data_IF_185249517169
#
_entry.id   IF_185249517169
#
_cell.length_a   1.000
_cell.length_b   1.000
_cell.length_c   1.000
_cell.angle_alpha   90.00
_cell.angle_beta   90.00
_cell.angle_gamma   90.00
#
_symmetry.space_group_name_H-M   'P 1'
#
loop_
_entity.id
_entity.type
_entity.pdbx_description
1 polymer ?
#
# COMPACT_ATOMS: atom_id res chain seq x y z
N UNK A 1 -9.96 0.11 25.14
CA UNK A 1 -8.92 0.31 24.53
C UNK A 1 -8.78 -0.56 23.16
N UNK A 2 -8.58 0.30 21.90
CA UNK A 2 -8.11 -0.63 21.12
C UNK A 2 -6.80 -1.26 20.59
N UNK A 3 -7.00 -2.57 19.86
CA UNK A 3 -6.12 -3.44 19.88
C UNK A 3 -5.72 -3.34 18.23
N UNK A 4 -4.93 -3.89 17.29
CA UNK A 4 -4.59 -4.11 16.39
C UNK A 4 -5.24 -6.05 16.23
N UNK A 5 -5.84 -6.51 15.02
CA UNK A 5 -6.47 -7.55 15.02
C UNK A 5 -5.13 -8.57 14.25
N UNK A 6 -4.15 -7.72 13.97
CA UNK A 6 -3.38 -8.05 12.58
C UNK A 6 -1.47 -7.31 13.01
N UNK A 7 -0.82 -7.88 12.61
CA UNK A 7 0.64 -7.34 12.90
C UNK A 7 1.03 -6.17 11.16
N UNK A 8 0.88 -5.14 11.26
CA UNK A 8 1.51 -4.26 10.10
C UNK A 8 1.99 -2.88 10.33
N UNK A 9 2.47 -2.06 9.40
CA UNK A 9 2.89 -0.73 9.22
C UNK A 9 1.59 0.33 9.73
N UNK A 10 1.29 0.92 10.59
CA UNK A 10 0.32 1.90 11.03
C UNK A 10 0.56 2.94 9.51
N UNK A 11 -0.58 3.15 8.72
CA UNK A 11 -0.41 3.80 7.39
C UNK A 11 -0.87 5.79 8.24
N UNK A 12 -2.12 5.36 9.01
CA UNK A 12 -2.86 6.54 8.84
C UNK A 12 -3.45 6.52 10.30
N UNK A 13 -3.86 7.15 11.61
CA UNK A 13 -4.07 7.30 12.80
C UNK A 13 -4.95 8.18 13.08
N UNK A 14 -6.49 8.32 13.03
CA UNK A 14 -7.57 9.25 13.54
C UNK A 14 -6.48 9.77 15.17
N UNK A 15 -6.93 11.79 14.79
CA UNK A 15 -6.23 12.29 16.09
C UNK A 15 -6.77 11.56 17.40
N UNK A 16 -5.98 11.94 18.74
CA UNK A 16 -6.52 11.64 20.09
C UNK A 16 -7.89 12.45 20.05
N UNK A 17 -8.95 11.94 20.80
CA UNK A 17 -9.96 12.51 21.61
C UNK A 17 -10.95 13.14 20.29
N UNK A 18 -10.79 12.44 19.15
CA UNK A 18 -11.90 12.80 17.65
C UNK A 18 -13.13 11.96 18.40
N UNK A 19 -14.83 12.48 18.11
CA UNK A 19 -15.56 11.28 17.77
C UNK A 19 -15.58 10.84 16.47
N UNK A 20 -16.26 9.06 16.28
CA UNK A 20 -15.82 8.69 14.86
C UNK A 20 -17.39 8.16 15.04
N UNK A 21 -18.33 7.52 13.81
CA UNK A 21 -19.08 6.92 13.59
C UNK A 21 -19.31 5.45 14.08
N UNK A 22 -20.23 4.31 14.10
CA UNK A 22 -20.33 3.05 13.96
C UNK A 22 -19.70 2.67 12.93
N UNK A 23 -18.80 1.98 12.43
CA UNK A 23 -18.10 1.56 10.96
C UNK A 23 -17.11 2.45 10.65
N UNK A 24 -16.88 3.73 10.98
CA UNK A 24 -15.87 4.75 10.42
C UNK A 24 -14.86 4.42 10.57
N UNK A 25 -13.89 4.14 9.51
CA UNK A 25 -12.37 3.68 9.62
C UNK A 25 -11.51 4.82 10.21
N UNK A 26 -10.79 4.17 11.39
CA UNK A 26 -10.24 5.22 12.59
C UNK A 26 -8.22 4.91 12.21
N UNK A 27 -8.08 3.90 11.96
CA UNK A 27 -6.75 3.15 11.51
C UNK A 27 -6.78 2.71 9.91
N UNK A 28 -5.68 3.38 9.27
CA UNK A 28 -5.07 2.62 8.30
C UNK A 28 -3.80 1.64 8.22
N UNK A 29 -4.07 0.22 8.14
CA UNK A 29 -3.28 -0.53 8.33
C UNK A 29 -2.54 -1.28 7.26
N UNK A 30 -1.67 -0.98 6.88
CA UNK A 30 -0.68 -2.03 5.95
C UNK A 30 -0.51 -3.04 6.45
N UNK A 31 -0.92 -4.32 6.13
CA UNK A 31 -0.60 -5.96 6.62
C UNK A 31 0.79 -6.11 5.95
N UNK A 32 1.37 -6.44 6.89
CA UNK A 32 2.73 -7.05 6.19
C UNK A 32 2.96 -8.65 6.77
N UNK A 33 2.40 -9.67 5.39
CA UNK A 33 2.55 -11.01 6.00
C UNK A 33 3.99 -11.41 6.27
N UNK A 34 4.36 -11.38 6.88
CA UNK A 34 5.90 -12.36 7.78
C UNK A 34 6.84 -13.22 6.44
N UNK A 35 5.62 -13.92 5.85
CA UNK A 35 6.31 -14.77 4.52
C UNK A 35 6.70 -14.15 3.28
N UNK A 36 6.25 -12.99 2.74
CA UNK A 36 5.96 -12.25 1.99
C UNK A 36 7.31 -10.95 2.60
N UNK A 37 7.92 -10.55 3.65
CA UNK A 37 8.53 -9.39 3.87
C UNK A 37 9.68 -9.43 2.87
N UNK A 38 10.30 -8.05 2.12
CA UNK A 38 11.37 -8.28 1.38
C UNK A 38 10.83 -8.28 0.13
N UNK A 39 9.74 -9.79 -0.62
CA UNK A 39 8.91 -9.71 -1.62
C UNK A 39 8.11 -9.32 -2.51
N UNK A 40 7.69 -8.13 -1.79
CA UNK A 40 6.25 -7.74 -2.44
C UNK A 40 6.56 -5.81 -2.46
N UNK A 41 6.07 -5.31 -3.55
CA UNK A 41 6.34 -4.01 -3.72
C UNK A 41 4.62 -3.74 -3.77
N UNK A 42 4.57 -2.40 -2.72
CA UNK A 42 3.17 -1.58 -2.67
C UNK A 42 3.35 -0.66 -3.67
N UNK A 43 1.93 -0.14 -4.28
CA UNK A 43 2.28 0.88 -5.66
C UNK A 43 0.42 1.90 -5.02
N UNK A 44 0.64 3.02 -5.15
CA UNK A 44 -0.66 4.01 -4.98
C UNK A 44 -0.88 4.26 -6.53
N UNK A 45 -2.24 4.16 -6.75
CA UNK A 45 -2.37 4.97 -8.14
C UNK A 45 -4.08 5.76 -7.70
N UNK A 46 -4.20 6.58 -9.15
CA UNK A 46 -5.54 7.00 -9.14
C UNK A 46 -6.27 5.70 -9.59
N UNK A 47 -7.74 5.93 -8.95
CA UNK A 47 -8.91 5.60 -9.47
C UNK A 47 -9.54 4.88 -10.68
N UNK A 48 -8.92 5.98 -11.89
CA UNK A 48 -9.22 5.22 -13.06
C UNK A 48 -8.46 4.29 -13.57
N UNK A 49 -6.65 4.23 -12.75
CA UNK A 49 -5.93 3.01 -13.48
C UNK A 49 -6.79 1.91 -12.83
N UNK A 50 -7.16 1.99 -11.31
CA UNK A 50 -7.53 0.94 -10.13
C UNK A 50 -8.81 -0.06 -11.13
N UNK A 51 -9.73 0.60 -11.84
CA UNK A 51 -10.39 -0.35 -12.77
C UNK A 51 -9.97 -0.62 -14.03
N UNK A 52 -8.75 -0.65 -14.16
CA UNK A 52 -7.91 -1.43 -15.37
C UNK A 52 -7.65 -2.21 -14.53
N UNK A 53 -6.62 -2.85 -13.05
CA UNK A 53 -6.28 -3.68 -12.58
C UNK A 53 -7.11 -4.63 -12.44
N UNK A 54 -6.60 -5.82 -12.01
CA UNK A 54 -7.17 -6.75 -11.83
C UNK A 54 -6.09 -8.08 -11.11
N UNK A 55 -6.99 -8.91 -9.99
CA UNK A 55 -5.94 -9.65 -9.39
C UNK A 55 -4.95 -10.92 -10.70
N UNK A 56 -3.97 -10.94 -9.89
CA UNK A 56 -2.90 -11.92 -10.88
C UNK A 56 -2.40 -11.08 -12.12
N UNK A 57 -3.27 -10.21 -12.64
CA UNK A 57 -2.24 -9.17 -13.52
C UNK A 57 -0.81 -9.31 -13.85
N UNK A 58 -0.29 -9.79 -14.39
CA UNK A 58 1.32 -9.51 -14.80
C UNK A 58 1.88 -8.02 -14.97
N UNK A 59 2.90 -7.84 -14.05
CA UNK A 59 3.24 -6.91 -13.93
C UNK A 59 4.74 -6.40 -13.93
N UNK A 60 5.61 -5.32 -14.80
CA UNK A 60 7.09 -5.53 -14.82
C UNK A 60 7.03 -3.99 -13.99
N UNK A 61 8.21 -4.02 -13.09
CA UNK A 61 8.87 -2.79 -12.47
C UNK A 61 10.50 -2.77 -12.87
N UNK A 62 10.48 -1.45 -13.05
CA UNK A 62 11.87 -1.10 -12.69
C UNK A 62 12.35 0.28 -11.80
N UNK A 63 13.43 0.27 -11.14
CA UNK A 63 13.88 1.50 -10.52
C UNK A 63 13.93 2.46 -11.21
N UNK A 64 13.68 3.40 -10.53
CA UNK A 64 14.44 4.83 -11.50
C UNK A 64 15.75 4.78 -11.17
N UNK A 65 16.60 4.65 -10.72
CA UNK A 65 17.66 4.70 -10.36
C UNK A 65 18.96 3.76 -10.77
N UNK A 66 18.19 3.27 -11.41
CA UNK A 66 19.26 1.91 -11.76
C UNK A 66 18.99 2.10 -13.27
N UNK A 67 19.91 1.95 -14.02
CA UNK A 67 20.11 1.96 -15.58
C UNK A 67 18.96 0.17 -15.93
N UNK A 68 18.20 1.17 -16.82
CA UNK A 68 17.34 -0.24 -17.17
C UNK A 68 18.40 -1.35 -18.11
N UNK A 69 18.98 -0.52 -19.14
CA UNK A 69 20.08 -1.45 -19.91
C UNK A 69 20.49 -2.69 -19.19
N UNK A 70 20.84 -2.12 -18.03
CA UNK A 70 21.77 -2.87 -17.10
C UNK A 70 21.34 -4.19 -16.17
N UNK A 71 20.01 -3.53 -16.35
CA UNK A 71 18.89 -4.30 -14.54
C UNK A 71 18.08 -4.81 -15.36
N UNK A 72 17.22 -4.42 -16.37
CA UNK A 72 15.81 -5.09 -17.20
C UNK A 72 14.89 -4.94 -15.91
N UNK A 73 13.94 -5.31 -16.25
CA UNK A 73 12.48 -5.59 -15.58
C UNK A 73 12.46 -6.43 -14.41
N UNK A 74 12.34 -6.05 -13.00
CA UNK A 74 11.49 -6.88 -11.86
C UNK A 74 10.09 -7.68 -12.76
N UNK A 75 9.81 -8.55 -12.83
CA UNK A 75 8.34 -9.42 -13.28
C UNK A 75 7.47 -9.68 -11.94
N UNK A 76 6.53 -9.44 -12.19
CA UNK A 76 5.29 -9.84 -10.65
C UNK A 76 4.35 -10.00 -11.64
N UNK A 77 3.31 -10.27 -9.68
CA UNK A 77 2.01 -10.30 -10.75
C UNK A 77 1.39 -9.35 -9.17
N UNK A 78 0.18 -9.22 -10.15
CA UNK A 78 -0.85 -8.13 -8.72
C UNK A 78 -1.42 -8.98 -7.52
N UNK A 79 -0.98 -9.13 -6.78
CA UNK A 79 -1.35 -10.25 -5.50
C UNK A 79 -2.41 -10.09 -4.05
N UNK A 80 -2.74 -8.34 -4.55
CA UNK A 80 -3.92 -7.94 -3.71
C UNK A 80 -4.17 -6.44 -4.63
N UNK A 81 -5.55 -5.74 -4.17
CA UNK A 81 -5.92 -4.91 -4.16
C UNK A 81 -6.37 -3.98 -3.27
N UNK A 82 -6.41 -3.01 -1.82
CA UNK A 82 -6.87 -2.44 -1.36
C UNK A 82 -7.84 -1.91 -2.07
N UNK A 83 -9.55 -2.17 -1.41
CA UNK A 83 -10.64 -2.05 -0.96
C UNK A 83 -10.70 -0.51 -0.62
N UNK A 84 -9.58 0.21 0.57
CA UNK A 84 -10.00 0.99 1.18
C UNK A 84 -9.36 2.18 0.28
N UNK A 85 -9.39 3.77 -0.23
CA UNK A 85 -8.78 4.35 -0.88
C UNK A 85 -7.90 5.44 0.24
N UNK A 86 -6.81 5.64 -0.12
CA UNK A 86 -6.16 6.53 0.86
C UNK A 86 -6.57 8.01 0.26
N UNK A 87 -6.53 9.19 0.55
CA UNK A 87 -6.09 10.62 0.41
C UNK A 87 -4.65 10.64 0.09
N UNK A 88 -4.84 11.91 -0.88
CA UNK A 88 -3.41 12.49 -1.66
C UNK A 88 -2.30 11.93 -0.26
N UNK A 89 -2.68 12.83 0.65
CA UNK A 89 -1.88 13.03 1.60
C UNK A 89 -1.24 11.71 2.45
N UNK A 90 -2.04 10.67 2.75
CA UNK A 90 -2.06 9.38 3.85
C UNK A 90 -0.88 9.04 2.01
N UNK A 91 -1.02 8.90 1.00
CA UNK A 91 -0.55 8.39 0.08
C UNK A 91 0.79 9.10 0.53
N UNK A 92 1.49 10.03 -0.37
CA UNK A 92 2.80 10.69 0.11
C UNK A 92 3.45 10.72 1.56
N UNK A 93 2.90 10.51 2.79
CA UNK A 93 3.63 10.07 3.95
C UNK A 93 3.90 8.11 4.14
N UNK A 94 2.72 7.87 3.54
CA UNK A 94 3.12 6.18 3.12
C UNK A 94 4.67 6.11 2.71
N UNK A 95 4.78 6.81 0.87
CA UNK A 95 5.84 6.57 0.37
C UNK A 95 6.65 7.30 0.96
N UNK A 96 7.07 8.15 1.80
CA UNK A 96 8.07 9.03 2.59
C UNK A 96 8.43 7.62 3.82
N UNK A 97 7.56 7.27 4.15
CA UNK A 97 8.14 5.90 5.22
C UNK A 97 9.23 5.06 4.90
N UNK A 98 9.73 4.62 3.88
CA UNK A 98 10.39 4.21 3.03
C UNK A 98 11.68 4.64 2.77
N UNK A 99 11.87 6.09 3.03
CA UNK A 99 12.99 6.97 2.45
C UNK A 99 13.83 7.08 3.76
#
# INVERSE_FOLDING_TARGET
>A
MLTSPAEGTVLSAKERSTDFAAYEPIINLFLQDSSRRNRELVAVTTFENLRKLKMNMPVQVSPVDLPREKYGYMRGRIVGIDDYPLSKQEALDFLKVDS
#
